data_IF_067608398769
#
_entry.id   IF_067608398769
#
_cell.length_a   1.000
_cell.length_b   1.000
_cell.length_c   1.000
_cell.angle_alpha   90.00
_cell.angle_beta   90.00
_cell.angle_gamma   90.00
#
_symmetry.space_group_name_H-M   'P 1'
#
loop_
_entity.id
_entity.type
_entity.pdbx_description
1 polymer ?
#
# COMPACT_ATOMS: atom_id res chain seq x y z
N UNK A 1 45.92 -69.03 -24.21
CA UNK A 1 45.19 -69.20 -22.88
C UNK A 1 45.94 -68.10 -21.36
N UNK A 2 44.91 -67.04 -21.67
CA UNK A 2 45.03 -66.58 -19.84
C UNK A 2 46.44 -65.88 -19.62
N UNK A 3 46.56 -64.51 -19.07
CA UNK A 3 45.49 -63.82 -18.20
C UNK A 3 45.66 -61.99 -18.75
N UNK A 4 44.79 -61.61 -18.99
CA UNK A 4 44.90 -59.56 -18.48
C UNK A 4 44.76 -59.79 -17.21
N UNK A 5 46.36 -59.07 -16.90
CA UNK A 5 46.56 -58.38 -15.69
C UNK A 5 46.58 -56.93 -15.95
N UNK A 6 45.84 -55.99 -15.16
CA UNK A 6 45.93 -54.77 -14.63
C UNK A 6 46.74 -53.38 -15.20
N UNK A 7 46.71 -52.78 -15.78
CA UNK A 7 46.70 -51.35 -15.84
C UNK A 7 45.28 -50.91 -15.62
N UNK A 8 45.03 -50.48 -14.23
CA UNK A 8 44.22 -50.04 -13.27
C UNK A 8 44.49 -48.47 -13.24
N UNK A 9 43.30 -47.33 -13.37
CA UNK A 9 43.41 -45.99 -12.83
C UNK A 9 44.78 -45.09 -13.28
N UNK A 10 44.21 -44.01 -14.00
CA UNK A 10 44.44 -42.80 -13.84
C UNK A 10 43.75 -42.27 -14.65
N UNK A 11 42.63 -42.59 -14.40
CA UNK A 11 40.98 -41.21 -15.28
C UNK A 11 40.68 -40.40 -14.21
N UNK A 12 41.70 -39.06 -13.79
CA UNK A 12 41.14 -37.79 -13.18
C UNK A 12 39.54 -37.80 -12.77
N UNK A 13 38.88 -38.44 -12.14
CA UNK A 13 37.50 -38.19 -12.09
C UNK A 13 37.50 -36.19 -11.44
N UNK A 14 37.26 -35.70 -12.39
CA UNK A 14 37.28 -33.93 -12.24
C UNK A 14 36.13 -33.96 -11.57
N UNK A 15 35.71 -34.35 -11.07
CA UNK A 15 34.12 -33.74 -10.24
C UNK A 15 34.44 -33.08 -9.23
N UNK A 16 34.58 -31.75 -10.09
CA UNK A 16 34.09 -30.26 -9.80
C UNK A 16 32.65 -30.91 -8.53
N UNK A 17 33.34 -30.72 -7.37
CA UNK A 17 32.42 -30.34 -6.25
C UNK A 17 31.87 -28.91 -6.97
N UNK A 18 30.90 -28.57 -7.20
CA UNK A 18 30.04 -27.94 -7.22
C UNK A 18 29.50 -27.84 -6.01
N UNK A 19 30.48 -26.22 -5.61
CA UNK A 19 29.82 -25.45 -4.58
C UNK A 19 28.27 -25.38 -4.15
N UNK A 20 27.68 -25.57 -3.09
CA UNK A 20 26.31 -25.72 -2.96
C UNK A 20 25.66 -23.99 -3.29
N UNK A 21 25.01 -24.03 -4.26
CA UNK A 21 24.32 -22.68 -4.85
C UNK A 21 23.34 -21.85 -3.85
N UNK A 22 23.95 -20.69 -3.57
CA UNK A 22 22.79 -20.58 -2.12
C UNK A 22 22.14 -19.55 -2.68
N UNK A 23 20.71 -19.59 -2.80
CA UNK A 23 19.69 -19.03 -3.18
C UNK A 23 18.95 -17.54 -1.93
N UNK A 24 18.59 -16.96 -2.72
CA UNK A 24 18.61 -15.98 -4.32
C UNK A 24 19.87 -15.70 -5.42
N UNK A 25 19.85 -16.23 -6.49
CA UNK A 25 20.84 -16.12 -7.04
C UNK A 25 19.85 -15.01 -8.43
N UNK A 26 21.14 -14.40 -9.41
CA UNK A 26 20.57 -13.91 -10.54
C UNK A 26 19.43 -15.15 -11.06
N UNK A 27 17.99 -13.99 -11.68
CA UNK A 27 17.25 -14.93 -12.25
C UNK A 27 17.74 -15.55 -13.59
N UNK A 28 18.72 -14.84 -14.31
CA UNK A 28 19.19 -15.42 -15.41
C UNK A 28 20.13 -16.58 -15.52
N UNK A 29 20.40 -16.83 -13.76
CA UNK A 29 21.68 -18.21 -13.70
C UNK A 29 20.68 -19.08 -13.01
N UNK A 30 19.07 -18.98 -12.74
CA UNK A 30 18.73 -20.01 -12.11
C UNK A 30 18.36 -21.34 -13.30
N UNK A 31 19.01 -22.30 -13.13
CA UNK A 31 18.74 -23.25 -13.55
C UNK A 31 17.41 -24.65 -13.18
N UNK A 32 16.64 -24.66 -13.67
CA UNK A 32 15.48 -25.66 -13.53
C UNK A 32 16.35 -26.67 -12.35
N UNK A 33 15.99 -27.22 -11.33
CA UNK A 33 16.10 -28.55 -10.49
C UNK A 33 14.93 -29.03 -10.65
N UNK A 34 15.67 -30.73 -10.06
CA UNK A 34 14.15 -31.47 -10.11
C UNK A 34 13.67 -31.55 -8.79
N UNK A 35 13.82 -30.54 -7.76
CA UNK A 35 12.83 -30.34 -6.22
C UNK A 35 12.05 -29.18 -6.59
N UNK A 36 12.31 -29.01 -7.97
CA UNK A 36 11.08 -27.43 -8.00
C UNK A 36 9.61 -27.69 -8.09
N UNK A 37 9.17 -26.73 -7.92
CA UNK A 37 7.45 -26.79 -7.80
C UNK A 37 7.35 -26.88 -9.01
N UNK A 38 6.46 -27.48 -9.91
CA UNK A 38 5.11 -27.18 -10.93
C UNK A 38 5.29 -25.65 -10.73
N UNK A 39 5.93 -24.61 -11.53
CA UNK A 39 4.99 -23.36 -12.17
C UNK A 39 4.14 -23.52 -13.14
N UNK A 40 3.18 -22.43 -12.77
CA UNK A 40 2.15 -22.17 -13.99
C UNK A 40 2.60 -21.03 -14.82
N UNK A 41 2.08 -21.79 -16.40
CA UNK A 41 2.34 -20.81 -17.05
C UNK A 41 2.04 -19.30 -16.71
N UNK A 42 3.17 -18.60 -17.42
CA UNK A 42 3.14 -16.73 -16.91
C UNK A 42 1.57 -16.27 -17.95
N UNK A 43 0.85 -15.75 -17.69
CA UNK A 43 -0.03 -15.66 -18.27
C UNK A 43 0.09 -14.01 -19.29
N UNK A 44 -0.18 -13.79 -20.26
CA UNK A 44 -0.69 -12.78 -21.14
C UNK A 44 -0.92 -11.44 -21.09
N UNK A 45 -0.03 -10.68 -20.81
CA UNK A 45 -1.07 -9.24 -20.25
C UNK A 45 -2.25 -8.78 -21.31
N UNK A 46 -3.45 -8.26 -20.96
CA UNK A 46 -4.03 -7.87 -21.97
C UNK A 46 -3.70 -6.46 -22.29
N UNK A 47 -3.81 -6.25 -23.83
CA UNK A 47 -2.79 -4.94 -24.79
C UNK A 47 -4.06 -3.64 -25.43
N UNK A 48 -5.33 -3.93 -24.76
CA UNK A 48 -6.79 -3.55 -25.15
C UNK A 48 -6.59 -1.86 -24.67
N UNK A 49 -5.90 -0.97 -25.16
CA UNK A 49 -5.88 0.17 -25.35
C UNK A 49 -6.91 0.92 -26.14
N UNK A 50 -6.64 1.97 -26.22
CA UNK A 50 -7.87 3.07 -27.32
C UNK A 50 -7.03 3.99 -27.69
N UNK A 51 -5.77 4.31 -27.37
CA UNK A 51 -4.52 5.07 -27.78
C UNK A 51 -3.27 3.99 -27.98
N UNK A 52 -2.73 4.89 -29.34
CA UNK A 52 -1.33 3.76 -29.59
C UNK A 52 -0.67 3.35 -28.60
N UNK A 53 0.25 2.07 -28.83
CA UNK A 53 1.33 1.46 -27.82
C UNK A 53 2.00 2.21 -26.87
N UNK A 54 2.67 3.30 -27.88
CA UNK A 54 4.30 4.25 -27.87
C UNK A 54 3.30 5.37 -26.87
N UNK A 55 1.81 5.79 -26.91
CA UNK A 55 1.28 6.58 -25.49
C UNK A 55 0.94 6.18 -24.65
N UNK A 56 0.87 4.96 -24.11
CA UNK A 56 0.71 4.24 -22.60
C UNK A 56 1.25 5.18 -21.59
N UNK A 57 2.51 4.78 -21.65
CA UNK A 57 3.07 5.41 -21.06
C UNK A 57 2.81 6.72 -20.42
N UNK A 58 2.69 7.51 -21.49
CA UNK A 58 2.18 8.61 -21.17
C UNK A 58 1.36 9.33 -20.66
N UNK A 59 0.26 8.20 -21.26
CA UNK A 59 -1.30 8.36 -20.66
C UNK A 59 -1.45 7.95 -18.92
N UNK A 60 -0.48 7.00 -18.63
CA UNK A 60 -0.41 6.46 -17.00
C UNK A 60 0.00 7.55 -16.47
N UNK A 61 1.66 8.25 -16.66
CA UNK A 61 1.83 9.12 -15.80
C UNK A 61 1.13 10.60 -15.60
N UNK A 62 0.68 11.52 -17.18
CA UNK A 62 -0.35 12.24 -16.70
C UNK A 62 -1.59 11.96 -15.70
N UNK A 63 -2.39 10.53 -16.02
CA UNK A 63 -2.98 10.38 -15.16
C UNK A 63 -2.86 10.35 -13.50
N UNK A 64 -2.39 9.49 -13.51
CA UNK A 64 -1.17 9.40 -12.35
C UNK A 64 -0.88 10.37 -11.67
N UNK A 65 -0.56 11.43 -12.04
CA UNK A 65 -0.37 12.95 -11.87
C UNK A 65 -1.61 13.49 -11.13
N UNK A 66 -2.56 13.66 -12.65
CA UNK A 66 -3.46 14.50 -12.12
C UNK A 66 -4.17 13.54 -11.06
N UNK A 67 -4.60 12.51 -11.06
CA UNK A 67 -5.22 12.02 -10.07
C UNK A 67 -4.86 12.07 -8.84
N UNK A 68 -3.33 11.97 -8.35
CA UNK A 68 -2.34 12.33 -7.28
C UNK A 68 -2.60 13.44 -6.35
N UNK A 69 -1.99 14.34 -7.73
CA UNK A 69 -2.43 15.62 -7.27
C UNK A 69 -3.87 16.42 -7.56
N UNK A 70 -4.75 15.94 -7.54
CA UNK A 70 -6.51 15.96 -7.73
C UNK A 70 -6.57 17.07 -6.62
N UNK A 71 -5.88 17.32 -5.57
CA UNK A 71 -6.72 18.34 -4.88
C UNK A 71 -5.93 19.76 -4.84
N UNK A 72 -4.49 19.64 -5.22
CA UNK A 72 -3.98 21.01 -5.67
C UNK A 72 -4.27 21.32 -6.50
N UNK A 73 -4.66 20.78 -8.15
CA UNK A 73 -5.42 20.95 -9.00
C UNK A 73 -6.36 21.29 -9.34
N UNK A 74 -7.39 21.10 -8.16
CA UNK A 74 -8.90 21.71 -7.68
C UNK A 74 -9.58 20.78 -9.21
N UNK A 75 -9.19 19.32 -9.17
CA UNK A 75 -10.06 18.75 -10.48
C UNK A 75 -10.32 17.54 -9.45
N UNK A 76 -11.90 17.43 -9.88
CA UNK A 76 -12.70 16.36 -9.28
C UNK A 76 -12.11 14.73 -9.93
N UNK A 77 -12.50 13.83 -9.51
CA UNK A 77 -11.37 12.40 -9.62
C UNK A 77 -12.61 12.09 -10.85
N UNK A 78 -11.45 11.61 -11.95
CA UNK A 78 -12.29 10.45 -12.99
C UNK A 78 -11.12 9.63 -13.15
N UNK A 79 -11.89 8.60 -13.66
CA UNK A 79 -11.17 7.27 -14.27
C UNK A 79 -10.08 7.62 -15.29
N UNK A 80 -9.06 6.51 -15.20
CA UNK A 80 -8.34 6.54 -16.37
C UNK A 80 -8.74 5.78 -17.88
N UNK A 81 -10.22 5.44 -18.05
CA UNK A 81 -11.16 5.09 -18.85
C UNK A 81 -11.92 5.90 -19.64
N UNK A 82 -12.31 7.19 -18.49
CA UNK A 82 -12.67 8.18 -19.03
C UNK A 82 -11.79 9.05 -19.56
N UNK A 83 -10.71 9.21 -19.10
CA UNK A 83 -9.46 10.39 -19.83
C UNK A 83 -9.14 9.75 -20.82
N UNK A 84 -8.82 8.36 -20.90
CA UNK A 84 -8.15 7.59 -22.10
C UNK A 84 -8.99 7.97 -23.60
N UNK A 85 -10.59 7.47 -23.18
CA UNK A 85 -11.99 8.03 -23.94
C UNK A 85 -11.62 9.74 -24.20
N UNK A 86 -11.19 10.44 -23.50
CA UNK A 86 -11.31 11.75 -23.85
C UNK A 86 -10.15 12.14 -24.90
N UNK A 87 -9.09 11.42 -24.48
CA UNK A 87 -7.80 11.71 -25.15
C UNK A 87 -8.25 11.14 -27.24
N UNK A 88 -8.91 10.42 -27.07
CA UNK A 88 -8.84 9.77 -28.05
C UNK A 88 -10.60 10.53 -28.65
N UNK A 89 -11.03 11.24 -28.06
CA UNK A 89 -11.92 11.56 -28.17
C UNK A 89 -12.13 13.02 -29.82
N UNK A 90 -12.80 12.71 -30.70
CA UNK A 90 -12.59 14.10 -32.03
C UNK A 90 -13.46 15.38 -32.08
N UNK A 91 -14.39 15.59 -30.80
CA UNK A 91 -15.09 16.46 -30.57
C UNK A 91 -14.32 17.75 -29.74
N UNK A 92 -14.53 18.93 -30.22
CA UNK A 92 -14.27 19.72 -29.61
C UNK A 92 -14.83 20.60 -28.14
N UNK A 93 -14.07 20.72 -27.24
CA UNK A 93 -14.59 21.12 -25.98
C UNK A 93 -14.76 19.93 -24.79
N UNK A 94 -14.30 18.99 -25.27
CA UNK A 94 -14.32 17.53 -23.99
C UNK A 94 -14.30 18.44 -22.78
N UNK A 95 -15.05 18.56 -21.60
CA UNK A 95 -14.44 19.42 -20.68
C UNK A 95 -13.56 18.50 -19.56
N UNK A 96 -13.40 17.54 -19.85
CA UNK A 96 -12.53 16.81 -18.79
C UNK A 96 -10.96 17.10 -19.74
N UNK A 97 -10.70 17.15 -20.96
CA UNK A 97 -9.82 17.65 -21.20
C UNK A 97 -9.65 19.15 -21.05
N UNK A 98 -10.58 20.20 -21.20
CA UNK A 98 -9.96 21.40 -21.09
C UNK A 98 -10.17 21.72 -19.27
N UNK A 99 -10.75 21.04 -18.57
CA UNK A 99 -10.69 21.14 -17.06
C UNK A 99 -8.98 20.90 -16.62
N UNK A 100 -8.33 19.71 -16.65
CA UNK A 100 -7.52 19.05 -16.73
C UNK A 100 -6.12 20.18 -17.69
N UNK A 101 -5.90 21.20 -18.45
CA UNK A 101 -5.39 21.81 -18.80
C UNK A 101 -5.35 23.14 -18.42
N UNK A 102 -6.37 23.43 -18.00
CA UNK A 102 -6.87 24.72 -17.40
C UNK A 102 -6.31 24.72 -15.72
N UNK A 103 -6.44 23.58 -15.66
CA UNK A 103 -5.96 23.30 -14.08
C UNK A 103 -4.50 23.65 -13.68
N UNK A 104 -3.55 22.51 -15.11
CA UNK A 104 -2.20 22.83 -14.78
C UNK A 104 -1.67 23.94 -15.04
N UNK A 105 -2.19 24.98 -16.08
CA UNK A 105 -1.75 25.96 -16.35
C UNK A 105 -2.35 26.73 -15.51
N UNK A 106 -3.18 26.96 -14.53
CA UNK A 106 -3.42 28.08 -13.84
C UNK A 106 -2.40 27.91 -12.36
N UNK A 107 -2.03 26.41 -12.04
CA UNK A 107 -1.06 26.28 -11.06
C UNK A 107 0.93 26.74 -11.68
N UNK A 108 0.89 26.58 -12.99
CA UNK A 108 1.96 27.66 -13.44
C UNK A 108 1.97 28.59 -13.19
N UNK A 109 0.70 29.52 -13.82
CA UNK A 109 0.20 30.74 -13.66
C UNK A 109 0.84 31.29 -12.35
N UNK A 110 0.61 30.35 -11.25
CA UNK A 110 0.49 31.40 -10.12
C UNK A 110 1.94 31.08 -9.50
N UNK A 111 2.64 30.07 -9.94
CA UNK A 111 4.13 30.26 -9.67
C UNK A 111 5.07 30.86 -10.30
N UNK A 112 5.55 31.09 -11.59
CA UNK A 112 6.38 31.33 -12.33
C UNK A 112 5.63 33.00 -12.80
N UNK A 113 5.49 34.23 -12.12
CA UNK A 113 5.64 35.78 -12.57
C UNK A 113 6.54 35.80 -13.81
N UNK A 114 7.53 35.14 -13.53
CA UNK A 114 8.50 35.30 -15.15
C UNK A 114 8.10 34.07 -16.40
N UNK A 115 7.47 33.18 -15.67
CA UNK A 115 7.26 32.25 -17.01
C UNK A 115 6.05 32.99 -18.38
N UNK A 116 5.32 33.81 -17.23
CA UNK A 116 4.36 34.87 -18.45
C UNK A 116 4.56 36.19 -18.17
N UNK A 117 6.06 36.74 -18.17
CA UNK A 117 6.54 37.53 -18.10
C UNK A 117 6.79 38.24 -20.17
N UNK A 118 6.65 37.86 -20.86
CA UNK A 118 8.08 37.46 -22.16
C UNK A 118 6.43 37.26 -23.42
N UNK A 119 5.43 37.24 -22.78
CA UNK A 119 4.43 37.00 -24.51
C UNK A 119 2.80 37.94 -23.52
N UNK A 120 3.02 39.16 -24.19
CA UNK A 120 1.64 40.36 -24.41
C UNK A 120 1.01 40.09 -22.66
N UNK A 121 1.04 40.86 -22.33
CA UNK A 121 -0.09 42.12 -20.89
C UNK A 121 -1.27 41.67 -20.78
N UNK A 122 -1.86 41.43 -22.09
CA UNK A 122 -3.14 41.85 -22.53
C UNK A 122 -4.17 40.79 -21.90
N UNK A 123 -3.41 39.42 -22.14
CA UNK A 123 -4.39 38.11 -21.94
C UNK A 123 -4.56 37.54 -20.41
N UNK A 124 -3.32 37.97 -20.18
CA UNK A 124 -2.68 37.41 -18.67
C UNK A 124 -3.53 37.83 -17.70
N UNK A 125 -4.09 39.17 -17.85
CA UNK A 125 -4.62 39.13 -16.48
C UNK A 125 -6.20 38.21 -16.36
N UNK A 126 -6.80 37.72 -17.29
CA UNK A 126 -8.33 36.88 -17.42
C UNK A 126 -7.70 35.77 -16.80
N UNK A 127 -9.01 35.09 -15.74
CA UNK A 127 -8.87 33.54 -15.30
C UNK A 127 -9.00 32.78 -16.58
N UNK A 128 -8.35 31.74 -16.34
CA UNK A 128 -8.82 30.45 -17.25
C UNK A 128 -10.35 29.81 -17.57
N UNK A 129 -10.51 30.64 -18.64
CA UNK A 129 -12.07 29.63 -18.54
C UNK A 129 -12.37 28.48 -19.59
N UNK A 130 -13.05 28.08 -19.99
CA UNK A 130 -14.07 27.37 -21.44
C UNK A 130 -13.62 27.33 -22.48
N UNK A 131 -13.54 28.90 -22.84
CA UNK A 131 -12.98 29.65 -23.55
C UNK A 131 -11.82 30.50 -24.24
N UNK A 132 -11.01 30.38 -22.99
CA UNK A 132 -9.34 31.20 -23.22
C UNK A 132 -8.39 30.27 -22.90
N UNK A 133 -8.67 28.85 -23.03
CA UNK A 133 -7.70 28.03 -22.50
C UNK A 133 -6.43 27.59 -23.57
N UNK A 134 -7.11 27.86 -24.67
CA UNK A 134 -6.25 27.28 -26.03
C UNK A 134 -5.42 28.57 -26.61
N UNK A 135 -5.39 29.70 -25.85
CA UNK A 135 -4.70 30.75 -25.99
C UNK A 135 -3.85 30.87 -25.13
N UNK A 136 -3.82 30.53 -23.88
CA UNK A 136 -2.93 29.99 -22.66
C UNK A 136 -1.51 29.01 -23.11
N UNK A 137 -2.75 27.52 -23.59
CA UNK A 137 -1.77 26.66 -23.95
C UNK A 137 -1.08 27.08 -24.98
N UNK A 138 -1.49 27.63 -26.60
CA UNK A 138 -0.85 28.24 -27.19
C UNK A 138 0.46 28.90 -27.13
N UNK A 139 0.09 29.86 -26.21
CA UNK A 139 1.71 30.20 -25.41
C UNK A 139 2.51 29.72 -24.79
N UNK A 140 1.81 28.90 -24.37
CA UNK A 140 2.68 27.52 -23.25
C UNK A 140 3.96 26.74 -24.55
N UNK A 141 3.21 26.08 -25.66
CA UNK A 141 3.62 25.73 -26.38
C UNK A 141 4.62 26.60 -27.42
N UNK A 142 4.34 27.77 -27.32
CA UNK A 142 5.23 28.86 -27.86
C UNK A 142 6.54 28.85 -27.01
N UNK A 143 6.29 28.95 -25.94
CA UNK A 143 7.32 28.97 -24.92
C UNK A 143 8.43 27.56 -24.76
N UNK A 144 8.04 26.62 -24.57
CA UNK A 144 8.61 25.17 -24.83
C UNK A 144 9.26 24.75 -25.77
N UNK A 145 8.72 25.68 -26.68
CA UNK A 145 8.99 24.80 -28.36
C UNK A 145 9.72 23.48 -27.93
N UNK A 146 9.51 22.40 -27.48
CA UNK A 146 9.66 21.12 -27.38
C UNK A 146 9.29 20.27 -28.74
N UNK A 147 10.18 19.65 -29.28
CA UNK A 147 9.04 18.75 -30.34
C UNK A 147 8.43 19.79 -31.34
N UNK A 148 7.54 18.97 -32.34
CA UNK A 148 7.15 19.69 -33.45
C UNK A 148 5.86 19.91 -32.65
N UNK A 149 5.30 20.60 -31.64
CA UNK A 149 4.08 21.06 -30.96
C UNK A 149 3.78 22.31 -31.50
N UNK A 150 5.07 23.23 -32.20
CA UNK A 150 4.44 24.56 -32.20
C UNK A 150 3.93 24.48 -34.01
N UNK A 151 3.57 23.45 -34.73
CA UNK A 151 3.30 23.27 -36.06
C UNK A 151 1.33 22.92 -36.07
N UNK A 152 1.16 22.73 -34.30
CA UNK A 152 -0.38 22.79 -34.30
C UNK A 152 -1.08 23.78 -33.55
N UNK A 153 -0.03 24.72 -33.10
CA UNK A 153 -0.83 26.09 -32.65
C UNK A 153 -1.79 26.18 -33.72
N UNK A 154 -1.93 26.53 -34.65
CA UNK A 154 -2.71 27.44 -35.58
C UNK A 154 -4.15 26.33 -35.94
N UNK A 155 -4.11 24.62 -35.47
CA UNK A 155 -5.32 24.29 -35.12
C UNK A 155 -5.70 23.89 -33.70
N UNK A 156 -5.29 24.26 -32.61
CA UNK A 156 -4.86 24.57 -31.25
C UNK A 156 -6.14 26.15 -30.99
N UNK A 157 -5.32 26.77 -31.54
CA UNK A 157 -6.05 28.49 -31.80
C UNK A 157 -7.55 28.68 -32.24
N UNK A 158 -7.58 27.72 -32.98
CA UNK A 158 -8.99 27.73 -33.84
C UNK A 158 -9.94 26.87 -33.23
N UNK A 159 -9.78 26.26 -32.15
CA UNK A 159 -10.63 25.60 -30.95
C UNK A 159 -11.00 23.78 -31.80
N UNK A 160 -9.72 23.29 -32.29
CA UNK A 160 -9.68 22.18 -33.34
C UNK A 160 -8.75 21.09 -32.37
N UNK A 161 -8.46 21.16 -31.05
CA UNK A 161 -7.65 20.48 -30.17
C UNK A 161 -7.96 19.21 -30.24
N UNK A 162 -9.83 18.93 -29.82
CA UNK A 162 -10.15 17.70 -30.48
C UNK A 162 -9.19 16.71 -32.01
N UNK A 163 -8.97 17.25 -32.80
CA UNK A 163 -8.36 16.63 -34.01
C UNK A 163 -7.05 16.21 -34.01
N UNK A 164 -6.22 16.70 -33.02
CA UNK A 164 -4.71 16.02 -32.90
C UNK A 164 -4.94 15.12 -32.58
N UNK A 165 -3.58 14.30 -33.21
CA UNK A 165 -3.71 12.99 -32.27
C UNK A 165 -3.36 12.30 -30.89
N UNK A 166 -3.81 11.16 -30.62
CA UNK A 166 -3.40 11.34 -29.21
C UNK A 166 -2.11 11.47 -28.59
N UNK A 167 -0.87 11.06 -29.61
CA UNK A 167 0.37 11.45 -29.29
C UNK A 167 0.81 12.84 -28.93
N UNK A 168 -0.10 13.73 -29.75
CA UNK A 168 0.71 14.90 -30.05
C UNK A 168 -0.26 15.94 -28.79
N UNK A 169 -1.39 15.14 -28.18
CA UNK A 169 -2.62 15.79 -27.07
C UNK A 169 -1.64 15.41 -25.27
N UNK A 170 -1.31 13.97 -25.42
CA UNK A 170 -0.21 13.62 -24.62
C UNK A 170 1.12 14.43 -24.14
N UNK A 171 1.56 14.09 -25.20
CA UNK A 171 2.80 15.25 -25.43
C UNK A 171 2.62 16.29 -25.00
N UNK A 172 1.96 16.84 -25.63
CA UNK A 172 1.78 18.50 -24.24
C UNK A 172 1.29 18.27 -23.11
N UNK A 173 0.20 17.56 -22.68
CA UNK A 173 0.34 16.92 -21.12
C UNK A 173 1.25 16.75 -20.16
N UNK A 174 2.11 15.57 -20.85
CA UNK A 174 3.35 15.33 -20.02
C UNK A 174 4.63 16.62 -19.78
N UNK A 175 4.65 17.50 -21.16
CA UNK A 175 5.38 18.54 -20.90
C UNK A 175 4.63 19.83 -20.06
N UNK A 176 3.17 19.53 -19.72
CA UNK A 176 2.92 20.81 -18.92
C UNK A 176 2.85 19.81 -17.39
N UNK A 177 2.72 18.91 -17.37
CA UNK A 177 3.12 18.05 -15.97
C UNK A 177 4.64 18.58 -15.60
N UNK A 178 5.45 18.37 -16.19
CA UNK A 178 6.94 18.08 -15.95
C UNK A 178 7.33 19.88 -15.90
N UNK A 179 6.92 20.54 -16.43
CA UNK A 179 7.10 21.99 -15.38
C UNK A 179 6.26 22.35 -14.89
N UNK A 180 5.06 21.65 -14.11
CA UNK A 180 4.51 21.73 -13.01
C UNK A 180 5.50 21.15 -11.78
N UNK A 181 6.13 19.90 -12.56
CA UNK A 181 6.99 19.63 -10.89
C UNK A 181 7.94 20.66 -10.93
N UNK A 182 7.92 21.38 -11.84
CA UNK A 182 9.71 22.08 -11.60
C UNK A 182 8.99 23.43 -10.87
N UNK A 183 7.46 23.59 -10.59
CA UNK A 183 7.83 24.70 -9.58
C UNK A 183 7.72 24.84 -8.24
N UNK A 184 7.95 25.73 -7.40
CA UNK A 184 7.83 26.08 -5.92
C UNK A 184 6.72 25.27 -5.12
N UNK A 185 5.68 25.91 -5.77
CA UNK A 185 4.00 25.30 -5.06
C UNK A 185 4.31 23.99 -4.94
N UNK A 186 4.44 22.85 -6.19
CA UNK A 186 4.54 21.59 -6.20
C UNK A 186 5.75 20.80 -5.49
N UNK A 187 6.72 21.35 -5.63
CA UNK A 187 7.98 20.88 -4.73
C UNK A 187 7.91 21.04 -3.17
N UNK A 188 7.27 21.92 -2.60
CA UNK A 188 7.04 22.59 -1.48
C UNK A 188 5.61 21.67 -1.02
N UNK A 189 4.18 21.12 -1.84
CA UNK A 189 3.38 20.36 -1.36
C UNK A 189 3.83 18.69 -1.56
N UNK A 190 4.70 18.21 -2.46
CA UNK A 190 5.78 17.40 -2.55
C UNK A 190 6.52 17.48 -1.09
N UNK A 191 7.31 18.03 -0.54
CA UNK A 191 7.78 18.04 0.49
C UNK A 191 7.06 17.81 1.48
N UNK A 192 5.85 18.77 1.95
CA UNK A 192 4.41 17.72 2.99
C UNK A 192 4.68 16.71 2.75
N UNK A 193 3.88 16.31 1.19
CA UNK A 193 3.69 14.86 1.49
C UNK A 193 4.36 13.73 1.84
N UNK A 194 5.80 14.02 1.68
CA UNK A 194 6.89 13.13 2.41
C UNK A 194 6.86 13.58 3.64
N UNK A 195 6.74 14.50 4.28
CA UNK A 195 7.41 14.93 6.12
C UNK A 195 6.21 13.96 6.31
N UNK A 196 4.56 13.98 5.78
CA UNK A 196 3.59 13.71 6.55
C UNK A 196 3.70 11.74 6.79
N UNK A 197 4.28 11.54 5.13
CA UNK A 197 4.61 9.86 5.00
C UNK A 197 5.80 9.68 5.75
N UNK A 198 6.64 10.03 6.57
CA UNK A 198 7.81 9.72 7.05
C UNK A 198 6.77 9.68 8.60
N UNK A 199 6.05 10.78 8.82
CA UNK A 199 5.82 10.84 10.46
C UNK A 199 4.63 9.59 10.46
N UNK A 200 3.89 9.43 9.35
CA UNK A 200 3.27 8.28 9.85
C UNK A 200 4.07 6.91 9.62
N UNK A 201 5.00 6.82 8.89
CA UNK A 201 6.20 5.50 8.93
C UNK A 201 6.79 5.57 10.40
N UNK A 202 7.13 6.57 11.02
CA UNK A 202 7.57 6.64 12.26
C UNK A 202 6.93 6.45 13.52
N UNK A 203 5.87 6.97 13.59
CA UNK A 203 4.54 6.44 14.33
C UNK A 203 4.36 4.68 14.30
N UNK A 204 3.71 4.49 12.94
CA UNK A 204 4.06 2.80 12.85
C UNK A 204 5.22 1.90 13.38
N UNK A 205 6.45 2.13 13.24
CA UNK A 205 7.48 1.91 13.88
C UNK A 205 7.22 1.58 15.38
N UNK A 206 7.41 3.45 16.07
CA UNK A 206 7.10 3.27 17.42
C UNK A 206 6.10 2.69 18.34
N UNK A 207 4.94 2.07 17.41
CA UNK A 207 3.97 1.47 17.70
C UNK A 207 4.28 -0.18 18.02
N UNK A 208 4.85 -0.38 16.84
CA UNK A 208 5.62 -2.08 16.83
C UNK A 208 6.90 -1.89 17.76
N UNK A 209 7.79 -1.10 18.16
CA UNK A 209 8.22 -1.18 19.00
C UNK A 209 7.86 -1.26 20.77
N UNK A 210 7.36 -0.48 20.89
CA UNK A 210 6.51 -0.32 22.48
C UNK A 210 5.83 -1.70 22.34
N UNK A 211 4.98 -2.36 21.12
CA UNK A 211 4.08 -3.45 21.05
C UNK A 211 5.01 -4.98 21.42
N UNK A 212 6.59 -4.87 20.78
CA UNK A 212 7.31 -5.62 20.98
C UNK A 212 8.11 -5.42 22.67
N UNK A 213 7.98 -4.15 23.48
CA UNK A 213 8.54 -4.17 24.83
C UNK A 213 7.54 -4.36 25.44
N UNK A 214 5.97 -4.07 25.17
CA UNK A 214 4.81 -4.90 26.25
C UNK A 214 4.99 -6.60 26.52
N UNK A 215 5.26 -6.77 24.95
CA UNK A 215 4.98 -8.54 24.81
C UNK A 215 6.39 -8.88 25.91
N UNK A 216 7.83 -8.74 25.38
CA UNK A 216 8.64 -8.67 26.30
C UNK A 216 8.30 -8.53 27.57
N UNK A 217 7.79 -7.29 28.17
CA UNK A 217 7.39 -7.38 29.70
C UNK A 217 6.44 -8.21 30.16
N UNK A 218 6.07 -8.68 29.76
CA UNK A 218 4.61 -9.87 29.51
C UNK A 218 5.18 -11.47 29.94
N UNK A 219 6.24 -11.13 28.80
CA UNK A 219 6.78 -12.94 29.06
C UNK A 219 8.00 -12.88 30.38
N UNK A 220 8.68 -11.78 30.65
CA UNK A 220 9.43 -11.93 31.79
C UNK A 220 8.63 -12.11 33.00
N UNK A 221 7.13 -11.13 33.28
CA UNK A 221 6.43 -11.54 34.12
C UNK A 221 5.64 -12.71 34.43
N UNK A 222 5.57 -13.86 32.91
CA UNK A 222 5.10 -14.90 32.97
C UNK A 222 6.06 -15.83 33.68
N UNK A 223 7.63 -15.93 33.24
CA UNK A 223 8.30 -16.44 33.74
C UNK A 223 8.83 -16.46 35.27
N UNK A 224 8.67 -15.24 35.63
CA UNK A 224 8.60 -14.70 37.36
C UNK A 224 7.56 -15.85 37.91
N UNK A 225 6.47 -15.92 37.76
CA UNK A 225 5.81 -16.49 38.13
C UNK A 225 5.42 -17.85 38.33
N UNK A 226 5.92 -18.39 36.85
CA UNK A 226 6.34 -19.40 37.00
C UNK A 226 7.66 -19.76 37.68
N UNK A 227 8.47 -19.23 37.78
CA UNK A 227 9.63 -19.29 39.09
C UNK A 227 8.95 -19.43 40.45
N UNK A 228 8.15 -18.68 40.52
CA UNK A 228 7.69 -18.85 42.29
C UNK A 228 6.76 -19.44 42.36
N UNK A 229 6.03 -20.08 41.47
CA UNK A 229 5.16 -21.35 41.32
C UNK A 229 5.98 -22.35 42.03
N UNK A 230 7.59 -22.62 41.70
CA UNK A 230 7.71 -24.17 42.20
C UNK A 230 8.68 -23.46 43.70
N UNK A 231 8.88 -22.48 44.20
CA UNK A 231 9.30 -22.25 45.51
C UNK A 231 8.60 -22.89 47.06
N UNK A 232 7.04 -22.98 46.23
CA UNK A 232 5.62 -23.28 47.61
C UNK A 232 5.34 -24.47 47.76
N UNK A 233 6.24 -25.70 47.79
CA UNK A 233 6.55 -26.87 48.19
C UNK A 233 7.26 -26.70 49.50
N UNK A 234 6.97 -27.38 50.24
CA UNK A 234 8.08 -26.84 51.78
C UNK A 234 8.40 -28.91 52.01
N UNK A 235 10.01 -28.63 52.39
CA UNK A 235 10.49 -29.73 53.18
C UNK A 235 10.72 -31.16 53.45
N UNK A 236 11.59 -31.40 53.16
CA UNK A 236 12.51 -31.78 54.13
C UNK A 236 13.77 -32.71 53.85
N UNK A 237 15.22 -32.14 53.89
CA UNK A 237 16.25 -33.32 54.35
C UNK A 237 17.36 -34.57 53.75
N UNK A 238 17.99 -34.44 53.29
CA UNK A 238 19.46 -34.79 54.02
C UNK A 238 20.14 -34.94 53.37
N UNK A 239 22.10 -33.77 53.22
CA UNK A 239 22.96 -33.79 53.54
C UNK A 239 23.69 -34.66 52.59
N UNK A 240 24.87 -33.71 52.05
CA UNK A 240 26.22 -34.50 51.58
C UNK A 240 27.05 -33.13 50.89
N UNK A 241 27.80 -33.02 52.24
CA UNK A 241 29.12 -31.77 51.13
C UNK A 241 29.96 -31.94 50.66
N UNK A 242 30.61 -31.27 49.28
CA UNK A 242 31.69 -30.47 49.34
C UNK A 242 31.72 -29.56 48.14
N UNK A 243 32.11 -28.73 48.47
CA UNK A 243 32.78 -27.26 47.77
C UNK A 243 34.10 -27.08 47.44
N UNK A 244 34.63 -26.04 46.84
CA UNK A 244 34.72 -26.17 44.90
C UNK A 244 36.47 -25.95 44.60
N UNK A 245 36.55 -25.89 43.11
CA UNK A 245 37.87 -25.70 42.63
C UNK A 245 37.20 -24.48 40.89
N UNK A 246 37.53 -23.45 41.31
CA UNK A 246 37.78 -22.55 40.11
C UNK A 246 38.79 -22.89 39.05
N UNK A 247 38.09 -22.95 38.16
CA UNK A 247 39.20 -22.34 36.97
C UNK A 247 38.27 -22.65 35.24
N UNK A 248 38.98 -21.74 34.21
CA UNK A 248 39.40 -20.75 33.47
C UNK A 248 38.91 -20.21 32.33
N UNK A 249 38.90 -19.20 31.76
CA UNK A 249 39.09 -18.82 30.49
C UNK A 249 38.48 -17.40 30.04
N UNK A 250 38.18 -16.67 30.56
CA UNK A 250 38.80 -15.65 29.25
C UNK A 250 38.41 -15.13 28.18
N UNK A 251 37.82 -14.02 27.27
CA UNK A 251 38.44 -12.54 27.93
C UNK A 251 37.92 -11.82 27.00
N UNK A 252 37.64 -10.30 27.17
CA UNK A 252 37.89 -9.18 26.16
C UNK A 252 36.91 -8.57 25.45
N UNK A 253 36.12 -7.25 25.28
CA UNK A 253 36.74 -6.46 25.88
C UNK A 253 35.60 -4.93 25.82
N UNK A 254 35.83 -4.04 26.14
CA UNK A 254 35.16 -3.27 26.87
C UNK A 254 36.09 -2.01 26.65
N UNK A 255 35.41 -0.65 25.75
CA UNK A 255 35.18 0.33 26.30
C UNK A 255 35.44 1.88 25.35
N UNK A 256 34.64 2.46 25.54
CA UNK A 256 35.19 3.86 25.14
C UNK A 256 34.52 4.79 25.85
N UNK A 257 34.44 5.31 27.35
CA UNK A 257 33.93 6.54 27.37
C UNK A 257 34.66 8.09 26.69
N UNK A 258 33.63 8.98 26.98
CA UNK A 258 34.30 10.41 27.10
C UNK A 258 32.68 11.46 28.23
N UNK A 259 33.35 11.33 29.25
CA UNK A 259 32.15 12.23 30.21
C UNK A 259 32.17 13.96 29.30
N UNK A 260 31.14 14.22 30.16
CA UNK A 260 31.09 15.80 30.66
C UNK A 260 30.00 16.03 31.84
N UNK A 261 30.42 16.93 32.80
CA UNK A 261 29.78 17.27 33.92
C UNK A 261 28.82 18.47 34.48
N UNK A 262 28.27 18.35 35.58
CA UNK A 262 27.95 19.81 36.19
C UNK A 262 25.97 20.13 36.06
N UNK A 263 25.09 19.85 36.74
CA UNK A 263 25.15 19.94 38.25
C UNK A 263 23.86 20.50 38.58
N UNK A 264 23.89 20.45 39.91
CA UNK A 264 22.91 20.96 41.02
C UNK A 264 21.13 21.00 40.68
N UNK A 265 20.28 21.21 41.73
CA UNK A 265 20.22 20.82 43.01
C UNK A 265 18.63 20.75 43.89
N UNK A 266 18.01 20.42 44.41
CA UNK A 266 16.65 20.61 45.06
C UNK A 266 15.36 20.67 44.88
N UNK A 267 14.57 19.92 45.21
CA UNK A 267 13.30 19.53 46.14
C UNK A 267 11.75 19.99 45.43
N UNK A 268 10.85 19.25 46.25
CA UNK A 268 10.80 19.10 47.32
C UNK A 268 8.92 18.63 47.05
N UNK A 269 8.55 17.64 48.00
CA UNK A 269 7.12 17.24 48.52
C UNK A 269 6.48 18.49 49.70
N UNK A 270 5.27 18.38 49.34
CA UNK A 270 3.99 18.86 50.29
C UNK A 270 3.18 17.77 49.78
N UNK A 271 2.49 17.23 51.34
CA UNK A 271 1.44 17.43 52.66
C UNK A 271 0.02 17.70 52.27
N UNK A 272 -0.86 16.76 52.04
CA UNK A 272 -2.03 16.69 52.67
C UNK A 272 -2.53 17.98 53.54
N UNK A 273 -3.94 18.54 53.58
CA UNK A 273 -4.29 17.35 55.09
C UNK A 273 -6.11 17.22 54.73
N UNK A 274 -6.36 16.33 55.05
CA UNK A 274 -7.53 15.63 55.67
C UNK A 274 -8.88 17.12 56.15
N UNK A 275 -10.20 16.11 56.01
CA UNK A 275 -11.21 16.64 57.10
C UNK A 275 -12.56 16.18 56.39
N UNK A 276 -13.49 15.78 56.67
CA UNK A 276 -14.07 14.88 57.99
C UNK A 276 -15.12 13.93 57.09
N UNK A 277 -15.43 12.48 57.42
CA UNK A 277 -16.60 11.97 58.92
C UNK A 277 -17.84 12.34 58.56
N UNK A 278 -18.66 11.24 58.39
CA UNK A 278 -19.90 11.13 59.07
C UNK A 278 -20.51 9.67 58.75
N UNK A 279 -20.92 8.60 59.90
CA UNK A 279 -20.89 7.54 60.50
C UNK A 279 -22.19 7.23 60.84
N UNK A 280 -22.90 6.29 60.51
CA UNK A 280 -23.90 5.54 61.87
C UNK A 280 -23.96 3.72 61.21
N UNK A 281 -23.92 3.34 62.14
CA UNK A 281 -24.15 2.11 62.67
C UNK A 281 -26.01 2.06 62.99
N UNK A 282 -26.09 0.87 63.65
CA UNK A 282 -26.22 -0.91 63.48
C UNK A 282 -27.81 -1.27 63.99
N UNK A 283 -27.62 -2.38 64.10
CA UNK A 283 -29.21 -3.19 64.60
C UNK A 283 -29.88 -3.21 63.86
N UNK A 284 -31.03 -4.75 64.45
CA UNK A 284 -30.48 -6.15 65.18
C UNK A 284 -31.81 -6.90 65.12
N UNK A 285 -31.87 -8.41 64.99
CA UNK A 285 -32.65 -9.27 65.06
C UNK A 285 -34.56 -8.93 65.17
N UNK A 286 -35.35 -9.90 65.05
CA UNK A 286 -35.26 -11.48 65.75
C UNK A 286 -36.26 -12.66 65.46
N UNK A 287 -35.78 -14.16 65.28
CA UNK A 287 -36.96 -14.95 65.18
C UNK A 287 -37.90 -16.07 64.92
N UNK A 288 -37.90 -17.03 64.73
CA UNK A 288 -39.05 -18.02 65.24
C UNK A 288 -38.41 -19.25 64.38
N UNK A 289 -37.97 -20.07 64.51
CA UNK A 289 -38.01 -21.72 65.53
C UNK A 289 -38.58 -22.89 64.59
N UNK A 290 -37.15 -23.40 64.37
CA UNK A 290 -37.05 -24.93 64.37
C UNK A 290 -38.04 -26.52 64.26
N UNK A 291 -37.57 -27.60 63.26
CA UNK A 291 -37.15 -28.70 63.75
C UNK A 291 -36.59 -30.21 63.27
N UNK A 292 -35.73 -30.18 63.91
CA UNK A 292 -35.18 -31.21 63.44
C UNK A 292 -34.72 -32.64 62.11
N UNK A 293 -33.35 -32.69 61.72
CA UNK A 293 -32.34 -33.76 61.20
C UNK A 293 -33.23 -34.68 60.10
N UNK A 294 -31.95 -34.26 59.29
CA UNK A 294 -31.13 -36.13 58.31
C UNK A 294 -30.25 -35.65 58.08
N UNK A 295 -29.16 -36.22 58.32
CA UNK A 295 -27.88 -36.47 57.51
C UNK A 295 -27.71 -36.70 55.86
N UNK A 296 -27.69 -35.98 54.97
CA UNK A 296 -26.68 -36.93 53.57
C UNK A 296 -25.77 -36.33 53.04
N UNK A 297 -24.64 -36.94 52.80
CA UNK A 297 -23.59 -37.03 52.63
C UNK A 297 -23.48 -36.89 50.50
N UNK A 298 -23.72 -35.61 50.31
CA UNK A 298 -23.18 -35.71 48.69
C UNK A 298 -22.99 -34.25 48.10
N UNK A 299 -21.71 -34.01 47.87
CA UNK A 299 -21.60 -32.82 47.87
C UNK A 299 -19.84 -32.31 47.47
N UNK A 300 -20.05 -33.28 46.43
CA UNK A 300 -18.03 -33.12 45.83
C UNK A 300 -17.91 -33.23 44.01
N UNK A 301 -19.46 -33.13 43.96
CA UNK A 301 -19.52 -33.63 42.31
C UNK A 301 -20.16 -32.39 42.00
N UNK A 302 -21.15 -31.51 42.48
CA UNK A 302 -21.38 -30.35 41.92
C UNK A 302 -20.32 -29.02 42.25
N UNK A 303 -19.01 -28.99 42.75
CA UNK A 303 -18.17 -28.08 42.68
C UNK A 303 -17.43 -28.49 41.65
N UNK A 304 -17.10 -29.85 41.05
CA UNK A 304 -16.22 -30.14 39.90
C UNK A 304 -16.26 -29.42 38.54
N UNK A 305 -18.46 -29.56 38.47
CA UNK A 305 -18.48 -28.92 37.28
C UNK A 305 -18.89 -27.51 37.41
N UNK A 306 -19.09 -27.06 38.24
CA UNK A 306 -19.53 -25.71 38.60
C UNK A 306 -17.42 -24.98 38.01
N UNK A 307 -16.89 -25.17 38.62
CA UNK A 307 -15.29 -25.09 38.47
C UNK A 307 -15.19 -25.11 37.32
N UNK A 308 -15.79 -26.47 36.53
CA UNK A 308 -15.35 -26.68 35.16
C UNK A 308 -15.32 -25.69 33.89
N UNK A 309 -17.23 -25.50 34.73
CA UNK A 309 -17.95 -24.20 33.92
C UNK A 309 -17.36 -23.10 33.96
N UNK A 310 -17.01 -22.53 35.30
CA UNK A 310 -16.04 -21.23 35.57
C UNK A 310 -15.03 -21.26 34.45
N UNK A 311 -13.75 -22.32 34.47
CA UNK A 311 -12.98 -22.21 33.60
C UNK A 311 -13.04 -22.12 32.30
N UNK A 312 -14.21 -22.82 31.55
CA UNK A 312 -14.51 -22.70 30.59
C UNK A 312 -15.01 -21.38 30.17
N UNK A 313 -15.45 -20.88 30.84
CA UNK A 313 -16.25 -19.63 30.54
C UNK A 313 -14.83 -18.29 30.81
N UNK A 314 -13.92 -18.71 31.41
CA UNK A 314 -12.31 -18.19 31.50
C UNK A 314 -12.02 -18.22 30.07
N UNK A 315 -11.44 -18.83 29.92
CA UNK A 315 -10.86 -20.10 28.16
C UNK A 315 -11.72 -18.81 27.02
N UNK A 316 -12.83 -18.96 27.04
CA UNK A 316 -13.95 -18.42 26.38
C UNK A 316 -13.33 -16.65 26.33
N UNK A 317 -13.50 -16.03 27.35
CA UNK A 317 -13.22 -14.62 27.37
C UNK A 317 -11.84 -14.42 27.33
N UNK A 318 -11.11 -14.88 27.45
CA UNK A 318 -9.70 -14.95 27.44
C UNK A 318 -9.52 -15.01 25.88
N UNK A 319 -10.48 -16.05 24.79
CA UNK A 319 -10.63 -16.05 23.67
C UNK A 319 -10.65 -14.70 23.23
N UNK A 320 -11.69 -13.99 23.22
CA UNK A 320 -12.39 -13.13 22.84
C UNK A 320 -11.41 -11.63 23.12
N UNK A 321 -11.04 -11.78 24.37
CA UNK A 321 -10.30 -10.92 24.73
C UNK A 321 -9.40 -10.59 23.77
N UNK A 322 -8.73 -11.67 23.44
CA UNK A 322 -7.57 -12.08 22.97
C UNK A 322 -7.66 -11.84 21.26
N UNK A 323 -9.10 -12.41 20.82
CA UNK A 323 -8.95 -11.82 19.21
C UNK A 323 -9.63 -10.21 19.28
N UNK A 324 -10.36 -9.60 19.98
CA UNK A 324 -10.79 -8.31 20.10
C UNK A 324 -9.48 -7.32 19.89
N UNK A 325 -8.15 -7.81 21.03
CA UNK A 325 -7.00 -7.16 20.55
C UNK A 325 -6.34 -7.15 19.87
N UNK A 326 -6.37 -8.22 18.71
CA UNK A 326 -5.90 -8.76 17.53
C UNK A 326 -6.59 -8.01 15.93
N UNK A 327 -8.09 -8.07 15.96
CA UNK A 327 -8.73 -7.35 15.57
C UNK A 327 -8.52 -5.84 15.97
N UNK A 328 -8.14 -5.00 16.83
CA UNK A 328 -8.21 -3.32 16.93
C UNK A 328 -6.64 -3.05 16.87
N UNK A 329 -5.16 -4.34 16.61
CA UNK A 329 -4.19 -4.27 16.13
C UNK A 329 -4.66 -3.94 14.30
N UNK A 330 -5.00 -5.12 14.16
CA UNK A 330 -5.06 -5.14 12.86
C UNK A 330 -6.01 -3.82 11.84
N UNK A 331 -6.70 -3.18 12.82
CA UNK A 331 -7.50 -2.19 12.22
C UNK A 331 -6.54 -0.85 11.91
N UNK A 332 -5.61 -1.19 13.11
CA UNK A 332 -5.11 0.00 13.27
C UNK A 332 -3.34 0.13 12.31
N UNK A 333 -3.20 -1.32 11.78
CA UNK A 333 -2.24 -1.18 11.04
C UNK A 333 -2.98 -1.45 9.17
N UNK A 334 -3.87 -1.35 9.21
CA UNK A 334 -4.38 -0.97 8.34
C UNK A 334 -5.41 0.69 8.11
N UNK A 335 -5.21 1.20 8.98
CA UNK A 335 -5.50 2.42 8.55
C UNK A 335 -3.96 3.14 8.84
N UNK A 336 -3.35 3.09 9.19
CA UNK A 336 -2.03 3.85 8.50
C UNK A 336 -1.42 3.19 7.71
N UNK A 337 -1.88 1.91 6.89
CA UNK A 337 -1.61 1.18 5.69
C UNK A 337 -2.57 2.61 4.46
N UNK A 338 -3.78 2.30 5.04
CA UNK A 338 -4.62 3.43 3.95
C UNK A 338 -4.11 5.00 4.24
N UNK A 339 -3.54 5.38 5.21
CA UNK A 339 -3.46 6.79 5.38
C UNK A 339 -1.76 7.19 4.69
N UNK A 340 -0.70 6.04 5.10
CA UNK A 340 0.01 5.98 4.06
C UNK A 340 0.26 5.88 2.61
N UNK A 341 -0.98 5.54 2.53
CA UNK A 341 -1.28 5.06 0.85
C UNK A 341 -2.01 6.03 0.34
N UNK A 342 -2.64 6.75 1.01
CA UNK A 342 -2.95 8.71 0.32
C UNK A 342 -2.18 9.99 -0.17
N UNK A 343 -1.20 8.70 0.30
CA UNK A 343 0.33 9.43 0.55
C UNK A 343 1.12 9.64 -0.58
N UNK A 344 0.76 8.98 -1.85
CA UNK A 344 1.66 8.26 -2.97
C UNK A 344 1.57 9.40 -3.29
N UNK A 345 2.84 9.93 -3.84
CA UNK A 345 3.15 10.86 -5.09
C UNK A 345 3.67 10.50 -6.32
N UNK A 346 3.58 9.04 -6.41
CA UNK A 346 4.15 8.42 -7.61
C UNK A 346 4.37 7.07 -7.28
N UNK A 347 2.92 6.38 -7.98
CA UNK A 347 3.01 4.94 -8.20
C UNK A 347 4.12 3.89 -8.25
N UNK A 348 4.69 3.67 -7.61
CA UNK A 348 5.91 2.86 -8.00
C UNK A 348 6.52 1.41 -8.56
N UNK A 349 6.92 1.19 -9.16
CA UNK A 349 6.89 -0.47 -9.48
C UNK A 349 6.72 -1.37 -8.71
N UNK A 350 6.02 -2.09 -8.07
CA UNK A 350 6.16 -3.60 -7.67
C UNK A 350 7.26 -4.23 -7.18
N UNK A 351 8.14 -4.57 -8.85
CA UNK A 351 9.29 -4.99 -9.14
C UNK A 351 9.54 -5.45 -10.49
N UNK A 352 10.32 -6.12 -10.85
CA UNK A 352 10.85 -6.95 -12.11
C UNK A 352 10.91 -8.61 -12.39
N UNK A 353 10.73 -8.65 -13.10
CA UNK A 353 10.85 -10.00 -13.32
C UNK A 353 12.18 -10.23 -13.89
N UNK A 354 12.29 -12.18 -14.68
CA UNK A 354 13.29 -12.22 -15.24
C UNK A 354 14.45 -11.52 -16.22
N UNK A 355 13.22 -11.29 -17.39
CA UNK A 355 13.00 -10.41 -18.23
C UNK A 355 12.94 -8.99 -18.06
N UNK A 356 13.29 -8.34 -16.44
CA UNK A 356 13.45 -6.58 -16.34
C UNK A 356 12.12 -6.12 -17.11
N UNK A 357 11.35 -6.83 -17.23
CA UNK A 357 9.96 -6.26 -17.47
C UNK A 357 9.08 -5.89 -16.20
N UNK A 358 8.94 -4.47 -15.89
CA UNK A 358 7.94 -3.70 -14.30
C UNK A 358 6.64 -3.97 -14.58
N UNK A 359 6.65 -4.53 -13.64
CA UNK A 359 5.05 -4.84 -12.82
C UNK A 359 4.77 -3.38 -12.00
N UNK A 360 3.47 -2.72 -12.19
CA UNK A 360 2.80 -1.24 -12.13
C UNK A 360 1.65 -1.85 -11.03
N UNK A 361 0.98 -1.40 -10.51
CA UNK A 361 -0.32 -1.43 -9.61
C UNK A 361 -0.55 0.41 -9.16
N UNK A 362 -1.23 0.38 -9.79
CA UNK A 362 -2.14 1.80 -10.03
C UNK A 362 -3.14 2.25 -9.14
N UNK A 363 -3.40 2.24 -7.22
CA UNK A 363 -4.16 1.85 -6.54
C UNK A 363 -6.26 2.40 -7.05
N UNK A 364 -5.82 3.57 -8.25
CA UNK A 364 -7.05 3.90 -8.20
C UNK A 364 -7.93 3.35 -9.30
N UNK A 365 -7.30 2.65 -10.45
CA UNK A 365 -7.42 2.16 -11.55
C UNK A 365 -7.74 0.65 -11.04
N UNK A 366 -6.87 -0.19 -9.90
CA UNK A 366 -6.63 -1.33 -9.86
C UNK A 366 -6.21 -1.95 -10.51
N UNK A 367 -6.16 -2.22 -11.84
CA UNK A 367 -5.59 -3.36 -12.20
C UNK A 367 -3.81 -3.11 -12.60
N UNK A 368 -3.61 -4.38 -12.43
CA UNK A 368 -1.57 -4.35 -12.36
C UNK A 368 -1.22 -4.25 -13.88
N UNK A 369 0.00 -3.24 -14.17
CA UNK A 369 0.25 -3.00 -15.35
C UNK A 369 1.55 -4.11 -15.49
N UNK A 370 2.19 -3.78 -16.79
CA UNK A 370 3.29 -4.45 -17.54
C UNK A 370 4.05 -3.90 -18.32
N UNK A 371 5.01 -3.13 -18.11
CA UNK A 371 6.13 -2.56 -18.62
C UNK A 371 7.08 -3.47 -19.35
N UNK A 372 7.09 -3.23 -20.47
CA UNK A 372 8.97 -4.29 -21.16
C UNK A 372 9.97 -3.52 -20.66
N UNK A 373 11.03 -4.16 -20.68
CA UNK A 373 12.31 -3.92 -19.98
C UNK A 373 12.42 -2.69 -21.12
N UNK A 374 12.73 -2.62 -22.33
CA UNK A 374 12.79 -1.29 -23.08
C UNK A 374 11.92 -0.25 -23.31
N UNK A 375 10.57 -0.43 -22.08
CA UNK A 375 9.59 1.14 -22.50
C UNK A 375 8.51 0.86 -23.41
N UNK A 376 8.64 0.10 -24.52
CA UNK A 376 7.85 0.51 -25.54
C UNK A 376 6.15 -0.80 -25.59
N UNK A 377 6.31 -1.29 -24.61
CA UNK A 377 5.35 -2.19 -24.70
C UNK A 377 4.53 -2.33 -23.43
N UNK A 378 3.66 -2.03 -23.21
CA UNK A 378 2.44 -1.87 -22.01
C UNK A 378 1.27 -3.27 -22.17
N UNK A 379 1.08 -3.67 -20.99
CA UNK A 379 -0.18 -4.68 -20.98
C UNK A 379 -0.57 -4.37 -19.41
N UNK A 380 -1.98 -5.13 -19.23
CA UNK A 380 -2.28 -5.00 -18.03
C UNK A 380 -3.37 -6.55 -17.60
N UNK A 381 -3.28 -6.87 -16.13
CA UNK A 381 -4.21 -8.05 -15.54
C UNK A 381 -5.53 -7.51 -15.08
N UNK A 382 -6.61 -8.01 -15.52
CA UNK A 382 -7.69 -7.77 -15.13
C UNK A 382 -8.47 -8.19 -14.19
N UNK A 383 -8.01 -9.74 -14.17
CA UNK A 383 -8.94 -10.78 -13.21
C UNK A 383 -8.08 -11.47 -12.12
N UNK A 384 -8.70 -11.52 -10.92
CA UNK A 384 -7.45 -12.71 -9.90
C UNK A 384 -6.91 -13.57 -10.54
N UNK A 385 -7.80 -14.35 -11.64
CA UNK A 385 -6.96 -15.76 -11.87
C UNK A 385 -6.09 -15.90 -12.86
N UNK A 386 -4.84 -14.04 -13.43
CA UNK A 386 -4.27 -13.86 -13.87
C UNK A 386 -3.19 -13.59 -12.80
N UNK A 387 -3.63 -12.70 -11.94
CA UNK A 387 -2.97 -12.37 -10.63
C UNK A 387 -2.32 -14.02 -10.19
N UNK A 388 -3.53 -15.18 -9.87
CA UNK A 388 -2.98 -16.28 -9.27
C UNK A 388 -1.80 -17.03 -9.98
N UNK A 389 -1.93 -16.70 -11.51
CA UNK A 389 -1.10 -17.85 -12.71
C UNK A 389 -0.10 -16.93 -12.48
N UNK A 390 0.00 -15.54 -12.65
CA UNK A 390 1.50 -14.69 -12.64
C UNK A 390 2.23 -15.59 -11.29
N UNK A 391 1.71 -15.28 -9.77
CA UNK A 391 2.46 -15.52 -8.75
C UNK A 391 2.58 -17.13 -9.14
N UNK A 392 1.45 -18.15 -9.63
CA UNK A 392 2.77 -19.74 -9.58
C UNK A 392 3.51 -19.37 -10.77
N UNK A 393 4.08 -18.46 -11.59
CA UNK A 393 5.12 -18.50 -12.27
C UNK A 393 6.15 -17.86 -11.77
N UNK A 394 6.29 -17.24 -10.90
CA UNK A 394 6.88 -16.73 -10.12
C UNK A 394 8.25 -17.36 -9.89
N UNK A 395 9.45 -17.53 -9.93
CA UNK A 395 10.63 -18.22 -9.65
C UNK A 395 10.97 -17.53 -8.09
N UNK A 396 11.14 -18.33 -6.78
CA UNK A 396 11.64 -17.76 -5.50
C UNK A 396 13.35 -18.14 -5.81
N UNK A 397 13.69 -18.45 -6.13
CA UNK A 397 15.29 -18.78 -6.51
C UNK A 397 15.86 -17.87 -7.05
N UNK A 398 15.19 -16.62 -7.87
CA UNK A 398 16.15 -15.53 -8.67
C UNK A 398 15.31 -14.08 -8.32
N UNK A 399 16.34 -13.93 -7.63
CA UNK A 399 16.50 -12.37 -6.79
C UNK A 399 15.30 -11.83 -7.36
N UNK A 400 15.11 -11.46 -8.53
CA UNK A 400 14.16 -10.26 -8.95
C UNK A 400 12.60 -10.78 -8.53
N UNK A 401 12.75 -12.13 -9.59
CA UNK A 401 10.90 -13.01 -9.23
C UNK A 401 10.90 -12.97 -8.16
N UNK A 402 11.83 -13.28 -6.37
CA UNK A 402 11.24 -13.30 -5.18
C UNK A 402 11.09 -12.29 -4.71
N UNK A 403 12.00 -10.68 -4.85
CA UNK A 403 11.10 -9.25 -4.34
C UNK A 403 9.81 -9.21 -5.34
N UNK A 404 10.05 -9.64 -6.41
CA UNK A 404 8.17 -8.89 -7.29
C UNK A 404 7.23 -10.42 -6.23
N UNK A 405 7.28 -11.34 -6.35
CA UNK A 405 6.30 -11.96 -5.72
C UNK A 405 6.15 -11.55 -4.22
N UNK A 406 6.96 -11.19 -3.48
CA UNK A 406 6.90 -10.83 -1.58
C UNK A 406 5.93 -9.61 -2.31
N UNK A 407 6.47 -8.53 -3.34
CA UNK A 407 5.50 -7.15 -2.97
C UNK A 407 3.92 -7.39 -3.71
N UNK A 408 4.08 -8.38 -4.53
CA UNK A 408 2.08 -9.06 -4.92
C UNK A 408 1.94 -9.57 -4.16
N UNK A 409 2.54 -10.31 -3.17
CA UNK A 409 2.03 -11.09 -2.03
C UNK A 409 1.42 -10.36 -1.14
N UNK A 410 2.30 -8.94 -0.49
CA UNK A 410 1.53 -8.23 0.15
C UNK A 410 0.56 -7.47 -0.07
N UNK A 411 0.52 -6.96 -1.19
CA UNK A 411 -0.75 -6.12 -1.96
C UNK A 411 -1.48 -7.18 -2.49
N UNK A 412 -1.57 -8.36 -2.61
CA UNK A 412 -2.32 -9.41 -2.77
C UNK A 412 -3.90 -9.73 -2.83
N UNK A 413 -4.41 -9.14 -1.23
CA UNK A 413 -5.59 -9.35 -0.96
C UNK A 413 -6.36 -7.48 -1.45
N UNK A 414 -5.76 -6.55 -1.33
CA UNK A 414 -5.97 -5.42 -1.98
C UNK A 414 -6.04 -5.30 -3.42
N UNK A 415 -5.32 -5.79 -4.30
CA UNK A 415 -5.54 -6.06 -6.16
C UNK A 415 -6.84 -6.85 -6.26
N UNK A 416 -7.05 -8.30 -5.62
CA UNK A 416 -8.20 -8.44 -5.55
C UNK A 416 -9.12 -8.50 -5.42
N UNK A 417 -9.35 -7.52 -3.99
CA UNK A 417 -10.56 -6.87 -3.56
C UNK A 417 -10.67 -5.20 -5.17
N UNK A 418 -9.57 -4.88 -5.59
CA UNK A 418 -10.38 -4.24 -6.22
C UNK A 418 -10.59 -4.95 -7.83
N UNK A 419 -9.82 -5.32 -7.82
CA UNK A 419 -10.21 -6.24 -9.38
C UNK A 419 -11.49 -6.38 -9.23
N UNK A 420 -11.87 -7.36 -8.42
CA UNK A 420 -13.44 -7.60 -8.15
C UNK A 420 -14.50 -6.50 -7.88
N UNK A 421 -14.11 -5.87 -7.25
CA UNK A 421 -14.87 -4.51 -7.19
C UNK A 421 -15.01 -3.54 -8.50
N UNK A 422 -14.06 -3.75 -9.26
CA UNK A 422 -14.13 -3.17 -10.98
C UNK A 422 -14.77 -4.13 -11.28
N UNK A 423 -14.88 -5.31 -11.90
CA UNK A 423 -15.19 -6.26 -12.33
C UNK A 423 -16.78 -6.46 -12.32
N UNK A 424 -17.41 -6.45 -10.91
CA UNK A 424 -18.73 -5.62 -10.81
C UNK A 424 -19.47 -4.49 -11.30
N UNK A 425 -18.17 -3.59 -10.71
CA UNK A 425 -18.79 -2.55 -11.44
C UNK A 425 -19.37 -2.06 -12.83
N UNK A 426 -18.44 -2.91 -13.69
CA UNK A 426 -17.85 -3.06 -15.20
C UNK A 426 -19.32 -4.09 -15.91
N UNK A 427 -19.79 -5.20 -15.04
CA UNK A 427 -20.69 -5.95 -15.00
C UNK A 427 -21.98 -5.34 -15.00
N UNK A 428 -22.29 -3.97 -14.02
CA UNK A 428 -23.23 -3.57 -13.93
C UNK A 428 -23.28 -2.44 -14.70
N UNK A 429 -22.60 -1.56 -15.45
CA UNK A 429 -22.77 -0.79 -15.88
C UNK A 429 -23.55 -1.74 -17.51
N UNK A 430 -22.34 -2.71 -17.96
CA UNK A 430 -23.19 -3.15 -19.32
C UNK A 430 -24.62 -3.54 -19.10
N UNK A 431 -24.71 -4.25 -18.00
CA UNK A 431 -26.13 -4.54 -17.77
C UNK A 431 -26.94 -3.60 -17.51
N UNK A 432 -26.19 -1.89 -17.58
CA UNK A 432 -27.60 -1.22 -17.15
C UNK A 432 -27.56 -0.76 -18.70
N UNK A 433 -26.53 -0.61 -19.78
CA UNK A 433 -26.43 -0.04 -21.22
C UNK A 433 -26.85 -1.26 -21.78
N UNK A 434 -27.05 -2.63 -21.67
CA UNK A 434 -28.30 -3.53 -22.65
C UNK A 434 -29.84 -3.35 -22.14
N UNK A 435 -30.24 -3.08 -20.72
CA UNK A 435 -30.89 -2.26 -20.35
C UNK A 435 -31.87 -1.24 -20.99
N UNK A 436 -30.71 0.01 -20.58
CA UNK A 436 -30.93 1.09 -21.47
C UNK A 436 -31.09 0.76 -23.51
N UNK A 437 -30.65 -0.07 -24.08
CA UNK A 437 -30.80 -0.59 -25.51
C UNK A 437 -31.98 -1.31 -25.90
N UNK A 438 -32.44 -2.13 -24.63
CA UNK A 438 -33.75 -2.94 -24.79
C UNK A 438 -34.97 -2.09 -24.46
N UNK A 439 -34.64 -1.18 -23.51
CA UNK A 439 -35.98 -0.15 -23.32
C UNK A 439 -36.21 0.78 -24.63
N UNK A 440 -34.91 1.33 -25.44
CA UNK A 440 -34.81 2.43 -26.43
C UNK A 440 -35.86 1.80 -27.60
N UNK A 441 -35.47 0.10 -27.95
CA UNK A 441 -36.17 -0.39 -28.48
C UNK A 441 -37.78 -0.60 -28.38
N UNK A 442 -38.14 -0.90 -27.19
CA UNK A 442 -39.25 -0.59 -27.13
C UNK A 442 -40.20 0.20 -26.95
N UNK A 443 -39.52 1.46 -26.88
CA UNK A 443 -40.51 2.19 -26.20
C UNK A 443 -40.28 4.00 -27.49
N UNK A 444 -39.18 3.57 -29.00
CA UNK A 444 -38.66 4.98 -28.98
C UNK A 444 -38.83 6.14 -28.57
N UNK A 445 -38.54 5.77 -27.53
CA UNK A 445 -37.71 6.94 -26.25
C UNK A 445 -36.83 7.11 -27.01
N UNK A 446 -35.81 8.74 -26.77
CA UNK A 446 -34.93 9.23 -26.76
C UNK A 446 -33.64 8.32 -26.15
N UNK A 447 -32.74 7.93 -26.84
CA UNK A 447 -31.46 7.68 -25.87
C UNK A 447 -31.02 8.02 -25.22
N UNK A 448 -31.03 7.37 -23.40
CA UNK A 448 -30.67 7.43 -22.46
C UNK A 448 -28.90 7.88 -22.43
N UNK A 449 -28.16 8.80 -21.79
CA UNK A 449 -26.72 8.88 -22.68
C UNK A 449 -26.20 7.39 -22.36
N UNK A 450 -25.31 7.36 -23.42
CA UNK A 450 -24.55 5.69 -23.39
C UNK A 450 -22.97 6.09 -22.47
N UNK A 451 -23.48 5.08 -20.79
CA UNK A 451 -21.74 5.06 -20.19
C UNK A 451 -20.67 5.07 -21.00
N UNK A 452 -20.26 4.17 -21.89
CA UNK A 452 -19.25 4.78 -22.33
C UNK A 452 -18.78 6.74 -22.55
N UNK A 453 -20.02 7.20 -23.08
CA UNK A 453 -19.69 8.81 -23.09
C UNK A 453 -19.43 9.60 -21.63
N UNK A 454 -19.59 8.99 -20.71
CA UNK A 454 -19.34 9.43 -19.41
C UNK A 454 -18.52 10.85 -19.20
N UNK A 455 -17.43 10.50 -19.85
CA UNK A 455 -16.49 11.48 -19.89
C UNK A 455 -16.87 12.79 -20.52
N UNK A 456 -17.71 12.52 -21.45
CA UNK A 456 -18.07 14.38 -21.97
C UNK A 456 -19.34 13.94 -21.30
N UNK A 457 -19.41 14.45 -19.88
CA UNK A 457 -19.98 14.79 -19.07
C UNK A 457 -19.30 14.84 -18.00
N UNK A 458 -18.45 14.61 -17.78
CA UNK A 458 -17.29 15.37 -16.97
C UNK A 458 -18.02 17.08 -16.18
N UNK A 459 -18.09 16.99 -14.64
CA UNK A 459 -17.91 18.13 -14.09
C UNK A 459 -17.18 18.77 -12.88
N UNK A 460 -16.35 19.36 -13.14
CA UNK A 460 -15.29 19.75 -12.12
C UNK A 460 -15.98 20.30 -10.85
N UNK A 461 -16.26 19.52 -9.78
CA UNK A 461 -17.08 19.93 -9.04
C UNK A 461 -16.46 20.42 -7.52
N UNK A 462 -15.02 20.77 -7.90
CA UNK A 462 -13.58 20.71 -7.32
C UNK A 462 -13.26 22.26 -7.51
N UNK A 463 -13.66 22.82 -8.80
CA UNK A 463 -13.58 24.48 -9.60
C UNK A 463 -14.23 25.50 -8.56
N UNK A 464 -13.38 26.10 -7.98
CA UNK A 464 -13.75 27.83 -6.90
C UNK A 464 -14.55 28.53 -8.13
N UNK A 465 -15.45 29.15 -8.22
CA UNK A 465 -15.64 29.59 -9.38
C UNK A 465 -15.66 31.16 -9.45
#
# INVERSE_FOLDING_TARGET
MFSFISVFKLAEDNQQKEEPIKYPIDDLLVQPGTDDPVFTARPLPSRDFKVPMDCVGDLLMVWDFCSSFCKLLHLSPFSLEEFENAICHKGSNVNLIVETHSSLLRLLKHDKDEYFSAVQKRIRSLKITLTNWTEYLCDFVEIINVGDFSTHITTIKRGHYGLLDAQVKLGILRELVNEVLETDIAREKLAEYVEERQVLLATKRGEALEEGRKKREKEQLKAKSVANGVMNGHGADIIGKNQPVLANGNHIGQNGQIAKKKGEIFSARPNNPSKRSESSRSDIESKKTGKKKNMNVEGQAENVIDLTKREALILLRDEKNTAAKRSGKEQRREYFEREIEKRILHTNPLGKDRDYNRYWWFKRDGRMFVESSDSKLWGYYCCKEEIDLLMGSLNPKGEREKALRKQVEKFYSRICMELQKRSKDLANRIALEEAVQRRSTRVRALPRENPANAFLNYVNKWKED
#
